data_IF_034004306386
#
_entry.id   IF_034004306386
#
_cell.length_a   1.000
_cell.length_b   1.000
_cell.length_c   1.000
_cell.angle_alpha   90.00
_cell.angle_beta   90.00
_cell.angle_gamma   90.00
#
_symmetry.space_group_name_H-M   'P 1'
#
loop_
_entity.id
_entity.type
_entity.pdbx_description
1 polymer ?
#
# COMPACT_ATOMS: atom_id res chain seq x y z
N UNK A 1 -9.95 -16.78 -27.14
CA UNK A 1 -9.48 -15.55 -26.22
C UNK A 1 -9.32 -15.89 -25.03
N UNK A 2 -10.54 -16.22 -24.44
CA UNK A 2 -10.37 -16.30 -23.04
C UNK A 2 -9.58 -17.55 -22.16
N UNK A 3 -9.90 -18.82 -23.17
CA UNK A 3 -8.80 -19.89 -23.00
C UNK A 3 -7.60 -20.29 -23.15
N UNK A 4 -7.20 -19.22 -24.12
CA UNK A 4 -5.72 -18.76 -24.58
C UNK A 4 -5.35 -18.22 -23.20
N UNK A 5 -5.84 -17.19 -22.75
CA UNK A 5 -5.67 -16.60 -21.84
C UNK A 5 -5.56 -17.22 -20.20
N UNK A 6 -5.87 -18.14 -20.48
CA UNK A 6 -6.13 -19.29 -19.32
C UNK A 6 -5.18 -20.40 -18.97
N UNK A 7 -4.54 -21.03 -20.57
CA UNK A 7 -3.81 -21.72 -20.82
C UNK A 7 -2.45 -21.04 -20.26
N UNK A 8 -2.27 -19.59 -20.70
CA UNK A 8 -1.13 -18.87 -20.86
C UNK A 8 -0.52 -18.89 -19.07
N UNK A 9 -1.81 -18.36 -18.25
CA UNK A 9 -1.18 -18.20 -16.78
C UNK A 9 -1.59 -19.70 -15.81
N UNK A 10 -1.90 -20.28 -16.76
CA UNK A 10 -2.01 -21.85 -16.10
C UNK A 10 -0.38 -22.37 -15.81
N UNK A 11 -0.09 -22.12 -17.46
CA UNK A 11 1.68 -22.15 -17.90
C UNK A 11 2.38 -21.25 -17.04
N UNK A 12 2.60 -20.26 -16.64
CA UNK A 12 3.03 -19.29 -16.36
C UNK A 12 2.73 -18.76 -14.58
N UNK A 13 1.84 -19.24 -14.11
CA UNK A 13 1.23 -18.88 -13.04
C UNK A 13 1.12 -18.06 -12.62
N UNK A 14 1.79 -16.33 -12.96
CA UNK A 14 1.34 -15.58 -12.78
C UNK A 14 1.97 -14.57 -13.90
N UNK A 15 0.87 -13.35 -14.66
CA UNK A 15 1.70 -12.35 -15.16
C UNK A 15 0.89 -11.08 -15.31
N UNK A 16 1.84 -10.15 -16.15
CA UNK A 16 1.01 -8.76 -16.32
C UNK A 16 0.05 -8.93 -17.41
N UNK A 17 -0.48 -8.21 -17.88
CA UNK A 17 -1.21 -7.94 -19.67
C UNK A 17 -0.47 -7.89 -20.33
N UNK A 18 1.28 -7.46 -20.39
CA UNK A 18 1.89 -6.93 -21.15
C UNK A 18 2.26 -8.02 -21.71
N UNK A 19 2.65 -9.36 -20.77
CA UNK A 19 3.30 -10.28 -20.77
C UNK A 19 2.49 -11.39 -21.48
N UNK A 20 1.25 -11.21 -20.97
CA UNK A 20 0.07 -12.18 -21.79
C UNK A 20 -0.39 -11.86 -22.83
N UNK A 21 -0.40 -10.72 -23.21
CA UNK A 21 -0.16 -10.25 -25.23
C UNK A 21 0.57 -10.66 -26.10
N UNK A 22 1.91 -10.46 -25.65
CA UNK A 22 3.08 -10.81 -25.79
C UNK A 22 2.95 -12.46 -26.10
N UNK A 23 2.61 -13.51 -24.94
CA UNK A 23 2.67 -14.56 -25.06
C UNK A 23 1.63 -15.04 -25.93
N UNK A 24 0.19 -14.48 -25.96
CA UNK A 24 -0.27 -15.09 -27.12
C UNK A 24 -0.90 -14.72 -28.13
N UNK A 25 -0.17 -14.10 -28.46
CA UNK A 25 0.03 -13.29 -30.07
C UNK A 25 -1.36 -12.00 -30.05
N UNK A 26 -2.47 -12.02 -29.28
CA UNK A 26 -3.52 -11.01 -29.07
C UNK A 26 -3.25 -9.25 -28.85
N UNK A 27 -3.75 -8.73 -29.18
CA UNK A 27 -3.80 -7.29 -28.84
C UNK A 27 -3.48 -6.89 -27.34
N UNK A 28 -3.09 -5.93 -26.42
CA UNK A 28 -2.77 -6.00 -25.03
C UNK A 28 -4.63 -5.38 -24.49
N UNK A 29 -4.79 -4.32 -25.65
CA UNK A 29 -6.04 -3.93 -24.76
C UNK A 29 -7.19 -4.91 -24.98
N UNK A 30 -7.66 -5.11 -25.76
CA UNK A 30 -8.22 -6.30 -25.73
C UNK A 30 -7.96 -7.63 -24.42
N UNK A 31 -7.09 -7.86 -24.08
CA UNK A 31 -6.63 -8.82 -23.48
C UNK A 31 -6.74 -8.07 -21.98
N UNK A 32 -6.64 -6.74 -22.03
CA UNK A 32 -6.95 -6.03 -20.69
C UNK A 32 -8.28 -5.95 -20.43
N UNK A 33 -9.12 -5.25 -21.62
CA UNK A 33 -10.88 -6.06 -21.28
C UNK A 33 -11.13 -7.02 -20.93
N UNK A 34 -10.53 -8.49 -21.44
CA UNK A 34 -11.14 -9.79 -21.51
C UNK A 34 -10.69 -9.78 -19.45
N UNK A 35 -9.35 -9.85 -19.15
CA UNK A 35 -8.76 -9.64 -17.57
C UNK A 35 -9.80 -9.05 -17.34
N UNK A 36 -10.12 -8.07 -17.37
CA UNK A 36 -11.44 -7.28 -16.52
C UNK A 36 -12.68 -7.98 -16.31
N UNK A 37 -13.02 -8.37 -16.98
CA UNK A 37 -14.11 -9.70 -17.22
C UNK A 37 -13.85 -10.56 -16.32
N UNK A 38 -12.87 -11.48 -16.83
CA UNK A 38 -12.74 -12.41 -15.90
C UNK A 38 -12.29 -12.42 -14.39
N UNK A 39 -11.72 -10.76 -14.01
CA UNK A 39 -11.64 -10.37 -12.49
C UNK A 39 -13.15 -10.33 -11.93
N UNK A 40 -13.83 -9.82 -12.83
CA UNK A 40 -15.62 -9.97 -12.51
C UNK A 40 -16.32 -10.90 -12.58
N UNK A 41 -15.89 -12.35 -13.03
CA UNK A 41 -16.21 -13.62 -12.63
C UNK A 41 -15.67 -14.22 -12.22
N UNK A 42 -14.44 -13.73 -11.05
CA UNK A 42 -13.53 -14.71 -9.94
C UNK A 42 -12.98 -15.27 -10.53
N UNK A 43 -12.89 -15.63 -12.27
CA UNK A 43 -11.99 -16.11 -12.25
C UNK A 43 -9.78 -16.38 -12.61
N UNK A 44 -10.30 -14.89 -12.08
CA UNK A 44 -8.66 -14.52 -12.30
C UNK A 44 -8.27 -12.86 -11.14
N UNK A 45 -7.45 -13.07 -10.39
CA UNK A 45 -7.19 -12.65 -9.23
C UNK A 45 -6.48 -11.43 -9.39
N UNK A 46 -5.96 -10.48 -9.44
CA UNK A 46 -4.41 -8.85 -9.76
C UNK A 46 -3.73 -8.88 -8.19
N UNK A 47 -2.73 -8.51 -8.51
CA UNK A 47 -2.43 -7.67 -7.34
C UNK A 47 -1.27 -6.57 -8.20
N UNK A 48 -1.24 -5.34 -7.30
CA UNK A 48 -0.65 -3.95 -7.95
C UNK A 48 1.01 -4.62 -6.98
N UNK A 49 1.82 -4.94 -8.31
CA UNK A 49 3.01 -5.08 -8.33
C UNK A 49 4.07 -3.86 -7.46
N UNK A 50 4.06 -4.38 -6.37
CA UNK A 50 5.13 -3.00 -5.44
C UNK A 50 6.53 -2.80 -6.25
N UNK A 51 7.27 -1.24 -6.03
CA UNK A 51 7.85 -0.96 -7.28
C UNK A 51 8.00 -1.32 -8.84
N UNK A 52 7.14 -1.86 -9.51
CA UNK A 52 6.86 -1.55 -10.66
C UNK A 52 6.10 -0.58 -11.47
N UNK A 53 5.75 0.53 -10.56
CA UNK A 53 4.67 1.30 -11.54
C UNK A 53 3.46 1.09 -11.10
N UNK A 54 2.63 1.16 -12.24
CA UNK A 54 0.78 1.31 -12.15
C UNK A 54 0.77 0.10 -12.86
N UNK A 55 1.39 -1.04 -12.83
CA UNK A 55 1.24 -2.03 -13.80
C UNK A 55 0.37 -3.49 -12.76
N UNK A 56 -0.69 -4.18 -13.21
CA UNK A 56 -0.83 -5.31 -12.04
C UNK A 56 -0.58 -6.65 -13.09
N UNK A 57 -0.34 -7.45 -12.04
CA UNK A 57 -0.44 -9.01 -12.18
C UNK A 57 -1.52 -9.48 -11.90
N UNK A 58 -1.70 -10.49 -12.64
CA UNK A 58 -2.90 -11.60 -12.95
C UNK A 58 -2.24 -12.80 -12.63
N UNK A 59 -3.25 -13.83 -12.17
CA UNK A 59 -3.23 -14.95 -12.11
C UNK A 59 -4.15 -15.62 -11.86
N UNK A 60 -4.72 -16.79 -11.98
CA UNK A 60 -6.23 -18.30 -12.00
C UNK A 60 -6.35 -17.79 -10.48
N UNK A 61 -7.29 -17.59 -10.34
CA UNK A 61 -8.17 -17.42 -8.78
C UNK A 61 -8.27 -19.24 -8.79
N UNK A 62 -7.73 -19.65 -7.31
CA UNK A 62 -7.98 -20.87 -6.56
C UNK A 62 -9.34 -21.13 -6.99
N UNK A 63 -9.86 -21.94 -7.56
CA UNK A 63 -11.18 -22.90 -7.19
C UNK A 63 -11.32 -23.09 -5.59
N UNK A 64 -11.96 -22.43 -4.86
CA UNK A 64 -11.92 -22.90 -3.77
C UNK A 64 -12.36 -24.29 -3.52
N UNK A 65 -11.83 -25.29 -3.23
CA UNK A 65 -12.13 -26.68 -3.43
C UNK A 65 -13.11 -27.36 -2.54
N UNK A 66 -14.34 -27.27 -3.26
CA UNK A 66 -15.64 -27.58 -2.57
C UNK A 66 -15.44 -28.49 -1.42
N UNK A 67 -15.67 -28.55 -0.10
CA UNK A 67 -16.44 -29.47 0.53
C UNK A 67 -15.32 -30.87 0.63
N UNK A 68 -14.50 -30.71 1.99
CA UNK A 68 -14.02 -32.01 2.62
C UNK A 68 -15.79 -32.58 2.75
N UNK A 69 -15.58 -33.78 2.56
CA UNK A 69 -17.09 -34.24 2.97
C UNK A 69 -17.34 -34.46 4.48
N UNK A 70 -18.17 -33.84 4.85
CA UNK A 70 -18.09 -34.12 6.39
C UNK A 70 -19.18 -35.57 6.44
N UNK A 71 -17.96 -36.59 6.71
CA UNK A 71 -18.98 -37.85 7.77
C UNK A 71 -18.73 -37.68 9.30
N UNK A 72 -20.09 -37.03 10.06
CA UNK A 72 -20.24 -36.52 11.25
C UNK A 72 -20.61 -38.41 11.80
N UNK A 73 -20.34 -38.82 12.70
CA UNK A 73 -20.15 -40.09 13.38
C UNK A 73 -18.54 -40.11 14.82
N UNK A 74 -18.62 -39.86 15.50
CA UNK A 74 -17.21 -40.51 16.53
C UNK A 74 -16.70 -41.12 16.71
N UNK A 75 -15.73 -42.02 16.49
CA UNK A 75 -15.12 -43.23 16.86
C UNK A 75 -14.13 -42.49 18.13
N UNK A 76 -13.93 -43.19 19.27
CA UNK A 76 -12.87 -42.94 20.51
C UNK A 76 -11.74 -42.78 20.05
N UNK A 77 -11.04 -41.53 21.16
CA UNK A 77 -9.51 -41.63 21.66
C UNK A 77 -8.95 -42.81 21.68
N UNK A 78 -8.22 -43.07 20.30
CA UNK A 78 -7.16 -44.24 20.24
C UNK A 78 -5.81 -43.38 20.50
N UNK A 79 -5.08 -43.27 21.61
CA UNK A 79 -3.38 -42.75 21.46
C UNK A 79 -2.87 -43.36 20.10
N UNK A 80 -1.73 -42.04 19.83
CA UNK A 80 -1.11 -42.75 18.57
C UNK A 80 0.15 -43.87 19.41
N UNK A 81 -0.36 -45.16 18.68
CA UNK A 81 0.39 -45.90 19.00
C UNK A 81 1.71 -45.99 18.03
N UNK A 82 2.98 -45.65 18.70
CA UNK A 82 4.44 -45.61 17.89
C UNK A 82 4.73 -46.27 17.25
N UNK A 83 4.68 -46.90 15.86
CA UNK A 83 5.05 -47.83 14.92
C UNK A 83 6.46 -47.61 15.07
N UNK A 84 7.47 -48.53 15.61
CA UNK A 84 9.08 -48.21 15.67
C UNK A 84 9.00 -49.29 14.21
N UNK A 85 9.42 -48.37 13.17
CA UNK A 85 9.57 -48.61 11.82
C UNK A 85 11.04 -49.72 12.14
N UNK A 86 11.30 -50.49 11.80
CA UNK A 86 12.32 -51.98 11.95
C UNK A 86 13.28 -51.25 11.25
N UNK A 87 14.30 -51.08 11.33
CA UNK A 87 15.63 -50.81 10.81
C UNK A 87 15.60 -51.50 9.74
N UNK A 88 15.73 -51.23 8.83
CA UNK A 88 16.39 -52.04 7.09
C UNK A 88 17.44 -51.83 7.00
N UNK A 89 18.46 -52.19 7.84
CA UNK A 89 19.52 -52.76 7.05
C UNK A 89 19.67 -52.78 5.94
N UNK A 90 19.56 -52.07 4.93
CA UNK A 90 20.47 -51.85 3.72
C UNK A 90 20.18 -51.19 2.69
N UNK A 91 20.82 -50.95 1.98
CA UNK A 91 21.04 -49.45 0.76
C UNK A 91 20.52 -48.14 1.39
N UNK A 92 21.75 -47.55 2.21
CA UNK A 92 21.91 -46.01 2.06
C UNK A 92 22.84 -45.79 0.74
N UNK A 93 22.58 -45.18 0.19
CA UNK A 93 23.56 -44.35 -1.28
C UNK A 93 24.38 -43.37 -0.72
N UNK A 94 25.50 -44.45 -1.47
CA UNK A 94 27.01 -43.87 -0.72
C UNK A 94 27.07 -42.21 -0.81
N UNK A 95 26.23 -41.89 -1.57
CA UNK A 95 26.27 -40.08 -1.98
C UNK A 95 25.29 -39.38 -1.02
N UNK A 96 24.40 -40.21 -0.13
CA UNK A 96 23.90 -39.62 0.93
C UNK A 96 24.19 -39.00 1.90
N UNK A 97 24.73 -37.48 1.80
CA UNK A 97 25.92 -36.90 3.28
C UNK A 97 25.03 -36.63 4.40
N UNK A 98 25.37 -37.18 5.11
CA UNK A 98 24.58 -37.44 6.56
C UNK A 98 23.82 -35.81 6.97
N UNK A 99 22.82 -35.60 6.84
CA UNK A 99 22.09 -34.21 6.91
C UNK A 99 22.24 -33.90 8.11
N UNK A 100 23.05 -33.27 9.01
CA UNK A 100 23.31 -32.78 10.34
C UNK A 100 22.16 -31.95 10.66
N UNK A 101 20.75 -32.16 11.27
CA UNK A 101 19.65 -32.05 11.86
C UNK A 101 19.89 -31.14 13.00
N UNK A 102 20.66 -31.42 13.97
CA UNK A 102 21.34 -30.65 14.93
C UNK A 102 21.62 -29.38 14.21
N UNK A 103 22.54 -29.27 13.31
CA UNK A 103 23.47 -27.76 13.24
C UNK A 103 22.51 -27.10 12.27
N UNK A 104 21.39 -27.70 11.57
CA UNK A 104 20.55 -27.12 10.83
C UNK A 104 19.76 -26.46 11.71
N UNK A 105 18.71 -27.39 12.62
CA UNK A 105 17.81 -26.58 13.98
C UNK A 105 18.66 -25.71 14.80
N UNK A 106 20.10 -25.49 15.33
CA UNK A 106 20.69 -24.67 15.49
C UNK A 106 21.11 -23.24 15.04
N UNK A 107 21.46 -23.77 13.44
CA UNK A 107 21.89 -21.98 12.52
C UNK A 107 20.23 -21.52 12.47
N UNK A 108 18.96 -22.57 12.32
CA UNK A 108 17.80 -21.85 12.49
C UNK A 108 17.11 -21.01 13.05
N UNK A 109 17.78 -21.25 14.52
CA UNK A 109 17.30 -20.66 15.84
C UNK A 109 17.92 -19.38 15.83
N UNK A 110 19.56 -19.36 15.76
CA UNK A 110 20.09 -18.30 15.47
C UNK A 110 19.72 -17.44 14.74
N UNK A 111 19.34 -17.62 13.33
CA UNK A 111 18.33 -16.87 12.36
C UNK A 111 17.45 -16.60 12.95
N UNK A 112 16.38 -16.97 13.38
CA UNK A 112 15.16 -16.36 13.80
C UNK A 112 15.61 -15.23 15.14
N UNK A 113 16.53 -15.55 16.30
CA UNK A 113 17.14 -14.73 16.79
C UNK A 113 17.50 -13.68 16.50
N UNK A 114 18.55 -13.49 15.59
CA UNK A 114 18.73 -12.46 14.53
C UNK A 114 17.85 -11.44 13.86
N UNK A 115 16.56 -12.24 13.34
CA UNK A 115 15.66 -11.86 12.48
C UNK A 115 15.04 -10.90 13.40
N UNK A 116 14.26 -11.60 14.60
CA UNK A 116 13.92 -10.58 15.85
C UNK A 116 13.81 -9.77 16.05
N UNK A 117 15.92 -9.74 16.08
CA UNK A 117 16.53 -8.56 16.92
C UNK A 117 15.99 -7.11 15.55
N UNK A 118 16.18 -7.59 14.35
CA UNK A 118 16.59 -6.60 13.46
C UNK A 118 14.54 -6.40 12.85
N UNK A 119 13.53 -7.16 13.31
CA UNK A 119 11.94 -7.15 13.55
C UNK A 119 12.55 -5.89 14.05
N UNK A 120 12.80 -6.03 15.71
CA UNK A 120 11.92 -5.10 16.40
C UNK A 120 13.25 -3.77 16.56
N UNK A 121 14.09 -3.72 15.90
CA UNK A 121 15.06 -2.73 15.87
C UNK A 121 13.81 -1.80 14.74
N UNK A 122 13.49 -2.70 13.56
CA UNK A 122 13.16 -1.97 12.15
C UNK A 122 11.92 -0.90 13.26
N UNK A 123 10.84 -2.12 13.53
CA UNK A 123 9.39 -1.31 14.29
C UNK A 123 9.66 0.05 15.33
N UNK A 124 10.96 -0.05 16.02
CA UNK A 124 11.19 1.02 17.06
C UNK A 124 11.58 2.23 16.41
N UNK A 125 12.44 1.76 14.72
CA UNK A 125 13.10 3.05 13.69
C UNK A 125 10.95 3.65 13.07
N UNK A 126 10.54 2.51 13.29
CA UNK A 126 8.96 3.07 12.36
C UNK A 126 7.96 3.86 13.34
N UNK A 127 8.39 3.54 14.71
CA UNK A 127 7.44 4.18 15.87
C UNK A 127 7.94 5.79 15.73
N UNK A 128 9.75 5.64 16.33
CA UNK A 128 10.34 6.93 16.18
C UNK A 128 9.49 7.87 15.02
N UNK A 129 9.79 7.40 13.86
CA UNK A 129 9.83 8.13 12.50
C UNK A 129 7.82 8.99 12.46
N UNK A 130 7.15 7.68 12.79
CA UNK A 130 5.62 8.42 13.12
C UNK A 130 5.14 9.62 14.15
N UNK A 131 5.66 9.29 15.22
CA UNK A 131 6.25 10.40 16.34
C UNK A 131 6.48 11.58 16.06
N UNK A 132 7.82 11.64 15.38
CA UNK A 132 8.31 12.72 14.32
C UNK A 132 7.65 13.48 13.35
N UNK A 133 6.99 12.62 12.93
CA UNK A 133 5.74 12.91 11.64
C UNK A 133 4.68 13.53 12.36
N UNK A 134 4.15 13.12 13.38
CA UNK A 134 3.32 13.68 14.00
C UNK A 134 3.80 15.13 14.87
N UNK A 135 4.70 15.21 15.33
CA UNK A 135 5.50 16.10 15.65
C UNK A 135 5.65 17.25 14.92
N UNK A 136 5.96 17.08 13.88
CA UNK A 136 6.05 18.22 12.77
C UNK A 136 4.97 18.71 11.71
N UNK A 137 3.91 17.23 11.84
CA UNK A 137 2.81 17.91 11.60
C UNK A 137 2.13 19.26 12.53
N UNK A 138 2.31 18.55 13.72
CA UNK A 138 1.51 19.71 14.78
C UNK A 138 2.34 20.95 14.85
N UNK A 139 3.67 21.39 14.69
CA UNK A 139 4.52 22.30 14.30
C UNK A 139 4.20 22.90 13.03
N UNK A 140 3.97 22.50 11.89
CA UNK A 140 3.13 22.83 10.81
C UNK A 140 1.66 23.77 10.98
N UNK A 141 0.79 22.89 11.65
CA UNK A 141 -0.46 23.65 11.68
C UNK A 141 0.13 24.49 12.63
N UNK A 142 0.50 24.98 13.62
CA UNK A 142 0.91 26.21 14.49
C UNK A 142 1.81 27.05 13.82
N UNK A 143 2.43 26.98 12.78
CA UNK A 143 3.37 28.06 12.04
C UNK A 143 2.42 28.32 10.66
N UNK A 144 1.52 27.61 10.68
CA UNK A 144 0.48 27.99 9.51
C UNK A 144 -0.63 28.58 10.03
N UNK A 145 -1.52 27.67 11.01
CA UNK A 145 -2.63 27.85 11.17
C UNK A 145 -2.61 28.51 12.53
N UNK A 146 -1.70 28.97 13.09
CA UNK A 146 -1.83 29.56 14.39
C UNK A 146 -2.13 28.25 15.79
N UNK A 147 -2.03 28.42 16.83
CA UNK A 147 -2.20 27.73 17.83
C UNK A 147 -3.71 27.18 17.75
N UNK A 148 -3.95 26.11 18.55
CA UNK A 148 -5.28 25.42 18.28
C UNK A 148 -6.66 26.86 19.04
N UNK A 149 -7.63 27.25 17.88
CA UNK A 149 -8.11 28.28 18.29
C UNK A 149 -7.70 29.78 18.36
N UNK A 150 -6.58 29.95 17.26
CA UNK A 150 -5.99 31.11 16.74
C UNK A 150 -6.72 31.22 15.34
N UNK A 151 -7.70 31.90 15.43
CA UNK A 151 -8.97 32.49 14.63
C UNK A 151 -7.79 32.36 13.40
N UNK A 152 -8.07 31.46 12.05
CA UNK A 152 -7.52 31.66 10.72
C UNK A 152 -7.48 32.97 10.35
N UNK A 153 -6.76 33.57 9.90
CA UNK A 153 -6.37 34.55 8.72
C UNK A 153 -8.16 34.93 8.20
N UNK A 154 -8.77 35.59 8.56
CA UNK A 154 -10.08 36.21 8.08
C UNK A 154 -9.82 36.24 6.94
N UNK A 155 -9.15 37.19 6.37
CA UNK A 155 -9.07 37.92 4.99
C UNK A 155 -7.78 38.02 4.06
N UNK A 156 -7.67 37.22 3.08
CA UNK A 156 -6.85 37.27 1.68
C UNK A 156 -6.68 37.59 1.10
N UNK A 157 -5.56 39.10 0.70
CA UNK A 157 -5.52 40.10 -0.31
C UNK A 157 -4.86 39.32 -1.47
N UNK A 158 -4.93 39.04 -3.15
CA UNK A 158 -4.79 38.84 -3.92
C UNK A 158 -4.49 39.48 -5.23
N UNK A 159 -3.95 39.96 -5.63
CA UNK A 159 -3.65 40.76 -6.79
C UNK A 159 -2.89 40.32 -8.15
N UNK A 160 -2.67 41.22 -9.17
CA UNK A 160 -2.53 40.06 -10.71
C UNK A 160 -1.19 40.11 -10.46
N UNK A 161 -0.44 40.82 -9.76
CA UNK A 161 1.28 40.75 -9.43
C UNK A 161 1.67 40.98 -7.86
N UNK A 162 1.22 40.88 -7.85
CA UNK A 162 1.36 40.90 -6.19
C UNK A 162 1.24 39.72 -5.44
N UNK A 163 2.52 38.63 -4.53
CA UNK A 163 2.03 37.71 -3.94
C UNK A 163 0.52 37.90 -2.75
N UNK A 164 -0.08 36.39 -2.66
CA UNK A 164 -1.27 36.39 -1.77
C UNK A 164 -0.92 36.96 -0.41
N UNK A 165 -1.53 37.40 -0.03
CA UNK A 165 -1.44 37.89 1.64
C UNK A 165 -2.29 37.92 2.31
N UNK A 166 -2.37 37.31 3.67
CA UNK A 166 -2.81 37.08 4.61
C UNK A 166 -3.16 38.11 5.87
N UNK A 167 -4.50 38.21 6.31
CA UNK A 167 -4.64 39.48 7.03
C UNK A 167 -5.53 38.86 8.45
N UNK A 168 -5.26 39.52 9.33
CA UNK A 168 -6.10 38.85 11.08
C UNK A 168 -7.49 39.92 11.08
N UNK A 169 -7.56 40.66 10.44
CA UNK A 169 -9.01 41.90 9.99
C UNK A 169 -8.91 42.44 8.70
N UNK A 170 -10.18 42.89 8.79
CA UNK A 170 -10.66 43.56 7.08
C UNK A 170 -10.34 44.82 6.93
N UNK A 171 -10.19 45.42 8.05
CA UNK A 171 -9.34 46.76 7.60
C UNK A 171 -7.46 46.84 7.32
N UNK A 172 -7.33 46.27 7.75
CA UNK A 172 -5.56 45.64 7.22
C UNK A 172 -5.42 44.68 5.85
N UNK A 173 -6.48 44.16 5.30
CA UNK A 173 -6.74 43.75 3.91
C UNK A 173 -7.31 44.99 3.28
N UNK A 174 -8.17 45.74 3.88
CA UNK A 174 -8.50 47.15 2.67
C UNK A 174 -7.31 47.97 2.56
N UNK A 175 -6.67 47.92 3.40
CA UNK A 175 -5.48 49.21 3.61
C UNK A 175 -4.67 48.70 2.35
N UNK A 176 -3.95 47.22 3.10
CA UNK A 176 -3.23 46.63 1.70
C UNK A 176 -3.45 47.07 0.35
N UNK A 177 -4.90 46.20 -0.09
CA UNK A 177 -5.47 46.17 -1.60
C UNK A 177 -5.47 47.44 -2.02
N UNK A 178 -5.62 48.72 -1.30
CA UNK A 178 -5.79 50.02 -1.17
C UNK A 178 -4.07 50.73 -1.98
N UNK A 179 -3.38 50.16 -0.82
CA UNK A 179 -2.17 50.43 -0.96
C UNK A 179 -1.72 49.95 -2.25
N UNK A 180 -1.76 48.43 -2.82
CA UNK A 180 -1.15 47.76 -4.02
C UNK A 180 -2.02 48.72 -5.02
N UNK A 181 -3.49 48.99 -5.34
CA UNK A 181 -3.57 49.65 -6.23
C UNK A 181 -3.12 51.17 -6.72
N UNK A 182 -2.75 51.94 -5.48
CA UNK A 182 -2.33 53.42 -5.61
C UNK A 182 -0.92 53.21 -6.07
N UNK A 183 0.22 51.90 -5.23
CA UNK A 183 1.25 52.42 -5.67
C UNK A 183 2.48 51.25 -6.50
N UNK A 184 1.68 50.29 -6.53
CA UNK A 184 2.08 48.85 -7.12
C UNK A 184 1.68 48.50 -8.69
N UNK A 185 0.21 49.92 -9.30
CA UNK A 185 -0.05 49.38 -10.61
C UNK A 185 -0.59 48.39 -10.82
N UNK A 186 -1.26 47.94 -9.44
CA UNK A 186 -2.26 46.56 -9.79
C UNK A 186 -4.05 47.07 -10.05
N UNK A 187 -4.12 46.86 -11.14
CA UNK A 187 -5.60 47.28 -11.62
C UNK A 187 -6.97 46.96 -11.08
N UNK A 188 -6.39 45.46 -10.25
CA UNK A 188 -7.21 44.86 -9.14
C UNK A 188 -6.86 44.15 -8.22
N UNK A 189 -7.69 44.51 -6.88
CA UNK A 189 -6.81 43.61 -5.45
C UNK A 189 -8.22 42.92 -5.26
N UNK A 190 -8.18 41.71 -4.66
CA UNK A 190 -9.04 40.87 -4.68
C UNK A 190 -9.67 40.74 -2.60
N UNK A 191 -10.09 41.45 -2.13
CA UNK A 191 -9.76 40.92 -0.50
C UNK A 191 -10.90 39.94 -0.15
N UNK A 192 -10.59 38.82 -0.25
CA UNK A 192 -11.45 37.35 0.37
C UNK A 192 -11.23 37.35 1.32
N UNK A 193 -12.59 36.72 1.81
CA UNK A 193 -12.62 35.90 3.08
C UNK A 193 -12.67 34.51 2.73
N UNK A 194 -11.74 33.94 3.23
CA UNK A 194 -11.69 32.19 2.72
C UNK A 194 -13.02 31.52 3.74
N UNK A 195 -13.90 30.65 3.31
CA UNK A 195 -15.20 29.64 3.58
C UNK A 195 -14.46 28.18 3.94
N UNK A 196 -13.25 27.76 3.71
CA UNK A 196 -12.58 26.58 3.95
C UNK A 196 -11.46 26.29 3.09
N UNK A 197 -10.72 25.01 3.63
CA UNK A 197 -9.42 25.03 2.99
C UNK A 197 -9.10 23.46 2.88
N UNK A 198 -8.43 22.98 1.66
CA UNK A 198 -7.81 21.39 1.56
C UNK A 198 -6.69 21.24 1.98
N UNK A 199 -6.94 20.33 3.11
CA UNK A 199 -5.76 20.19 3.40
C UNK A 199 -5.37 18.49 2.63
N UNK A 200 -4.23 18.18 3.08
CA UNK A 200 -3.18 16.61 2.75
C UNK A 200 -3.75 16.19 1.37
N UNK A 201 -4.33 17.24 0.62
CA UNK A 201 -4.84 16.78 -0.99
C UNK A 201 -5.84 16.91 -1.47
N UNK A 202 -6.70 16.57 -0.43
CA UNK A 202 -8.64 15.75 -0.43
C UNK A 202 -9.28 15.88 0.46
N UNK A 203 -8.66 16.82 1.67
CA UNK A 203 -9.83 16.67 2.53
C UNK A 203 -10.01 18.25 2.99
N UNK A 204 -11.40 18.85 2.76
CA UNK A 204 -12.33 19.69 2.61
C UNK A 204 -12.42 19.89 4.04
N UNK A 205 -11.84 21.06 4.66
CA UNK A 205 -11.93 21.84 6.01
C UNK A 205 -12.90 23.09 5.87
N UNK A 206 -14.02 23.04 6.38
CA UNK A 206 -14.84 23.96 6.78
C UNK A 206 -13.79 25.23 7.79
N UNK A 207 -14.36 26.33 7.55
CA UNK A 207 -13.98 27.77 8.55
C UNK A 207 -13.93 27.08 10.08
#
# INVERSE_FOLDING_TARGET
>A
MREDIEKYLAATSEATAKAVATGTGLPQLDVTKELNRMLGEALVEREKRAGGGNEYVYWLARAADCAAPASDTPPPATAPTLVSVGLVENSVDPNCSVIDVARIIADLRADVERLTAERDAAQLKADTWRTNAATLEARIDELTLGPVGARAPLFVTVGRKCKPKRHTSLEKAQQRGSALVRSEQESEVLVLEPVGRIVRGTQWMPR
#
